data_IF_133319098666
#
_entry.id   IF_133319098666
#
_cell.length_a   1.000
_cell.length_b   1.000
_cell.length_c   1.000
_cell.angle_alpha   90.00
_cell.angle_beta   90.00
_cell.angle_gamma   90.00
#
_symmetry.space_group_name_H-M   'P 1'
#
loop_
_entity.id
_entity.type
_entity.pdbx_description
1 polymer ?
#
# COMPACT_ATOMS: atom_id res chain seq x y z
N UNK A 1 -19.45 -15.18 -16.45
CA UNK A 1 -19.84 -13.73 -16.20
C UNK A 1 -18.97 -13.32 -15.84
N UNK A 2 -18.59 -11.94 -16.29
CA UNK A 2 -17.21 -11.10 -16.13
C UNK A 2 -17.49 -10.27 -15.30
N UNK A 3 -16.70 -10.29 -14.07
CA UNK A 3 -16.83 -8.98 -13.24
C UNK A 3 -15.59 -8.09 -13.04
N UNK A 4 -16.05 -7.21 -13.17
CA UNK A 4 -14.85 -6.09 -13.75
C UNK A 4 -14.92 -5.14 -12.25
N UNK A 5 -13.48 -5.09 -12.01
CA UNK A 5 -13.19 -4.75 -10.25
C UNK A 5 -12.00 -3.49 -10.59
N UNK A 6 -12.32 -2.49 -10.03
CA UNK A 6 -11.38 -1.56 -10.77
C UNK A 6 -10.70 -1.13 -8.92
N UNK A 7 -9.57 -0.61 -9.05
CA UNK A 7 -8.71 -0.41 -8.24
C UNK A 7 -9.01 0.83 -7.00
N UNK A 8 -9.19 0.51 -5.70
CA UNK A 8 -9.70 1.72 -5.31
C UNK A 8 -8.43 2.99 -4.94
N UNK A 9 -8.99 3.99 -4.57
CA UNK A 9 -7.48 4.59 -4.34
C UNK A 9 -8.12 5.60 -3.06
N UNK A 10 -8.00 5.71 -2.26
CA UNK A 10 -7.80 6.43 -1.25
C UNK A 10 -7.06 7.03 -0.30
N UNK A 11 -7.48 8.26 0.66
CA UNK A 11 -6.17 8.91 0.98
C UNK A 11 -5.89 8.96 2.06
N UNK A 12 -4.92 9.44 2.22
CA UNK A 12 -3.42 9.32 3.21
C UNK A 12 -4.50 9.16 5.08
N UNK A 13 -5.18 9.97 5.67
CA UNK A 13 -6.43 10.09 6.18
C UNK A 13 -6.64 8.56 6.86
N UNK A 14 -7.67 7.78 5.34
CA UNK A 14 -8.19 6.28 5.07
C UNK A 14 -7.14 5.53 5.82
N UNK A 15 -5.57 5.87 5.18
CA UNK A 15 -4.48 5.00 5.69
C UNK A 15 -4.33 4.95 7.32
N UNK A 16 -3.96 6.12 7.55
CA UNK A 16 -4.04 6.37 9.12
C UNK A 16 -5.04 5.43 9.64
N UNK A 17 -6.23 5.61 9.39
CA UNK A 17 -7.38 5.05 10.18
C UNK A 17 -7.83 3.29 9.70
N UNK A 18 -7.04 2.91 9.39
CA UNK A 18 -6.89 1.62 8.71
C UNK A 18 -6.16 0.94 9.99
N UNK A 19 -4.93 1.45 9.39
CA UNK A 19 -3.55 1.24 10.30
C UNK A 19 -3.54 1.23 11.42
N UNK A 20 -4.24 2.42 12.23
CA UNK A 20 -3.66 3.09 13.29
C UNK A 20 -2.52 3.87 13.84
N UNK A 21 -1.54 3.72 12.60
CA UNK A 21 -0.54 4.65 12.69
C UNK A 21 -0.33 6.23 12.67
N UNK A 22 0.38 6.70 13.18
CA UNK A 22 0.76 8.08 13.10
C UNK A 22 0.72 8.56 11.51
N UNK A 23 1.29 9.65 11.07
CA UNK A 23 1.59 10.03 10.13
C UNK A 23 2.90 9.98 9.90
N UNK A 24 3.80 10.02 10.88
CA UNK A 24 4.99 9.67 11.26
C UNK A 24 5.65 8.12 10.55
N UNK A 25 4.60 7.42 11.26
CA UNK A 25 4.71 6.11 12.06
C UNK A 25 5.26 5.31 9.99
N UNK A 26 3.38 6.15 9.53
CA UNK A 26 3.30 5.83 8.28
C UNK A 26 4.37 5.88 7.04
N UNK A 27 4.88 7.44 6.92
CA UNK A 27 6.01 7.29 5.83
C UNK A 27 7.70 6.62 6.51
N UNK A 28 7.41 6.88 7.80
CA UNK A 28 8.91 5.26 8.29
C UNK A 28 8.60 4.10 7.51
N UNK A 29 7.26 3.70 7.37
CA UNK A 29 7.50 2.40 7.09
C UNK A 29 7.64 2.04 5.79
N UNK A 30 6.92 3.13 4.83
CA UNK A 30 6.97 3.42 3.91
C UNK A 30 8.80 3.53 3.37
N UNK A 31 9.37 4.52 4.07
CA UNK A 31 10.77 4.61 3.92
C UNK A 31 11.85 3.32 3.76
N UNK A 32 11.30 2.57 5.03
CA UNK A 32 11.78 1.56 4.95
C UNK A 32 11.89 0.08 4.33
N UNK A 33 10.64 0.40 3.07
CA UNK A 33 10.11 -0.81 2.41
C UNK A 33 9.16 -1.74 3.00
N UNK A 34 8.42 -1.16 4.00
CA UNK A 34 7.63 -2.32 4.79
C UNK A 34 6.34 -1.86 4.61
N UNK A 35 6.36 -0.62 3.41
CA UNK A 35 4.72 -0.41 3.09
C UNK A 35 4.65 0.27 1.94
N UNK A 36 3.38 0.17 1.05
CA UNK A 36 3.27 0.23 -0.43
C UNK A 36 3.30 2.33 -0.36
N UNK A 37 4.51 2.60 -1.26
CA UNK A 37 4.41 4.18 -1.08
C UNK A 37 3.01 4.56 -1.97
N UNK A 38 2.99 5.89 -1.94
CA UNK A 38 1.67 6.62 -2.48
C UNK A 38 2.00 6.72 -3.97
N UNK A 39 1.02 6.95 -4.78
CA UNK A 39 0.39 7.13 -6.14
C UNK A 39 0.69 8.49 -5.90
N UNK A 40 0.98 9.30 -7.45
CA UNK A 40 0.87 10.20 -7.87
C UNK A 40 -0.73 10.62 -8.49
N UNK A 41 -1.57 11.61 -8.06
CA UNK A 41 -2.88 11.42 -8.37
C UNK A 41 -3.09 12.80 -9.24
N UNK A 42 -1.76 13.30 -9.82
CA UNK A 42 -1.80 14.79 -10.23
C UNK A 42 -1.88 16.10 -9.24
N UNK A 43 -1.37 17.14 -10.17
CA UNK A 43 -1.49 18.17 -9.50
C UNK A 43 -0.49 18.11 -8.14
N UNK A 44 -1.35 18.06 -6.96
CA UNK A 44 0.09 17.79 -5.95
C UNK A 44 -1.07 16.73 -4.92
N UNK A 45 -1.46 15.93 -5.60
CA UNK A 45 -2.59 15.10 -4.83
C UNK A 45 -1.81 13.45 -4.95
N UNK A 46 -2.23 12.96 -4.07
CA UNK A 46 -1.58 11.58 -3.62
C UNK A 46 -2.33 11.12 -3.07
N UNK A 47 -2.09 9.53 -3.50
CA UNK A 47 -2.90 8.51 -2.79
C UNK A 47 -2.44 7.46 -2.99
N UNK A 48 -3.44 6.42 -2.11
CA UNK A 48 -2.75 4.82 -1.55
C UNK A 48 -3.89 4.03 -1.95
N UNK A 49 -3.30 2.96 -3.00
CA UNK A 49 -4.10 1.39 -3.70
C UNK A 49 -4.63 1.16 -2.47
N UNK A 50 -5.57 1.14 -2.05
CA UNK A 50 -6.59 0.29 -0.94
C UNK A 50 -6.27 -1.58 -1.42
N UNK A 51 -6.09 -1.84 -2.01
CA UNK A 51 -5.96 -3.15 -2.51
C UNK A 51 -4.49 -3.91 -1.97
N UNK A 52 -3.64 -2.79 -2.10
CA UNK A 52 -2.22 -3.06 -2.01
C UNK A 52 -1.85 -2.53 -0.43
N UNK A 53 -2.60 -1.39 0.04
CA UNK A 53 -2.59 -1.51 1.71
C UNK A 53 -3.50 -2.89 2.21
N UNK A 54 -4.16 -3.28 1.82
CA UNK A 54 -4.93 -4.47 2.42
C UNK A 54 -4.01 -5.65 2.26
N UNK A 55 -3.40 -5.98 1.19
CA UNK A 55 -2.49 -7.01 0.94
C UNK A 55 -1.47 -6.79 2.33
N UNK A 56 -0.95 -5.59 2.27
CA UNK A 56 0.48 -6.08 3.75
C UNK A 56 -0.07 -6.21 4.85
N UNK A 57 -1.67 -5.27 5.15
CA UNK A 57 -2.22 -5.60 6.59
C UNK A 57 -2.64 -6.96 7.00
N UNK A 58 -3.01 -7.61 5.99
CA UNK A 58 -3.41 -8.74 6.00
C UNK A 58 -1.89 -9.96 6.53
N UNK A 59 -0.98 -9.52 5.97
CA UNK A 59 0.12 -9.96 5.89
C UNK A 59 0.85 -9.90 7.12
N UNK A 60 1.04 -8.72 7.82
CA UNK A 60 1.11 -8.34 9.16
C UNK A 60 0.63 -9.17 10.04
N UNK A 61 -0.89 -9.50 9.72
CA UNK A 61 -2.20 -10.21 10.37
C UNK A 61 -1.52 -11.60 10.62
N UNK A 62 -0.96 -11.73 9.37
CA UNK A 62 -0.34 -13.42 9.23
C UNK A 62 0.93 -13.80 10.07
N UNK A 63 1.44 -12.57 10.23
CA UNK A 63 2.88 -12.75 11.06
C UNK A 63 4.37 -12.99 10.41
N UNK A 64 4.26 -12.41 8.78
CA UNK A 64 5.17 -11.88 8.44
C UNK A 64 6.59 -11.44 8.82
N UNK A 65 7.84 -11.71 8.99
CA UNK A 65 8.65 -11.00 9.29
C UNK A 65 9.22 -9.86 8.10
N UNK A 66 9.77 -8.71 9.10
CA UNK A 66 10.09 -7.67 8.25
C UNK A 66 10.81 -8.01 6.81
N UNK A 67 11.56 -8.94 6.53
CA UNK A 67 12.24 -9.11 5.29
C UNK A 67 10.81 -9.70 4.56
N UNK A 68 9.98 -10.31 4.98
CA UNK A 68 8.67 -10.92 4.13
C UNK A 68 8.36 -9.76 3.49
N UNK A 69 7.73 -8.91 4.47
CA UNK A 69 7.11 -7.62 4.46
C UNK A 69 7.65 -7.08 3.12
N UNK A 70 9.22 -6.48 3.25
CA UNK A 70 9.77 -6.07 2.11
C UNK A 70 9.88 -6.36 1.12
N UNK A 71 9.84 -7.96 0.79
CA UNK A 71 9.70 -8.81 0.12
C UNK A 71 8.34 -8.67 -0.77
N UNK A 72 7.34 -8.56 -0.42
CA UNK A 72 6.29 -8.58 -0.37
C UNK A 72 5.53 -6.93 -0.91
N UNK A 73 6.36 -6.50 0.00
CA UNK A 73 6.02 -4.27 -1.15
C UNK A 73 6.54 -4.23 -2.33
N UNK A 74 7.99 -4.85 -2.26
CA UNK A 74 8.51 -4.61 -2.99
C UNK A 74 7.76 -5.39 -5.00
N UNK A 75 7.60 -6.51 -4.34
CA UNK A 75 6.50 -7.19 -5.37
C UNK A 75 5.40 -6.50 -6.19
N UNK A 76 4.34 -5.54 -4.87
CA UNK A 76 3.18 -5.22 -5.17
C UNK A 76 4.14 -3.88 -5.93
N UNK A 77 4.97 -3.29 -5.85
CA UNK A 77 5.30 -1.67 -6.55
C UNK A 77 6.06 -2.37 -7.77
N UNK A 78 6.88 -3.28 -7.44
CA UNK A 78 7.04 -3.85 -9.41
C UNK A 78 6.13 -3.94 -10.31
N UNK A 79 4.77 -4.40 -9.12
CA UNK A 79 3.86 -5.17 -10.52
C UNK A 79 2.91 -3.99 -10.99
N UNK A 80 3.44 -2.76 -10.36
CA UNK A 80 2.60 -1.26 -10.87
C UNK A 80 3.39 -1.09 -12.17
N UNK A 81 4.58 -1.28 -12.73
CA UNK A 81 4.56 -1.08 -14.07
C UNK A 81 4.51 -2.11 -14.91
N UNK A 82 3.55 -3.24 -14.49
CA UNK A 82 3.25 -4.07 -15.77
C UNK A 82 2.17 -3.39 -16.14
N UNK A 83 1.98 -3.56 -17.89
CA UNK A 83 1.53 -2.68 -18.61
C UNK A 83 0.49 -3.69 -19.04
N UNK A 84 -0.90 -4.02 -19.05
CA UNK A 84 -1.35 -4.26 -19.68
C UNK A 84 -1.80 -3.45 -20.94
#
# INVERSE_FOLDING_TARGET
>A
MYIKTFPKIIRRPAVLEITGWSKSTLYNRIHDGLFPSSINLGARAVGFVEGECNNVIQAMIAGYSEQQLKSLVKDIVTNRSVKG
#
